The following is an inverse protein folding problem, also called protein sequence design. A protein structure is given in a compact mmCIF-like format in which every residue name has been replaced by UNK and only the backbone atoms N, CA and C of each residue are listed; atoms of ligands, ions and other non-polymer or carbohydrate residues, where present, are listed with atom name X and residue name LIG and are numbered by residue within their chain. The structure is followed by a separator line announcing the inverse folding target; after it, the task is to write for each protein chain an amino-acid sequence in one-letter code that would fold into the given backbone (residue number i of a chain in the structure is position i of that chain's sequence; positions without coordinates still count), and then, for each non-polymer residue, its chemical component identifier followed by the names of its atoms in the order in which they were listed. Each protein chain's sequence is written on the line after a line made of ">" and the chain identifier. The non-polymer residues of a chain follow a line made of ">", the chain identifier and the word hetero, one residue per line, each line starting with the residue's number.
data_IF_254668582821
#
_entry.id   IF_254668582821
#
_cell.length_a   1.000
_cell.length_b   1.000
_cell.length_c   1.000
_cell.angle_alpha   90.00
_cell.angle_beta   90.00
_cell.angle_gamma   90.00
#
_symmetry.space_group_name_H-M   'P 1'
#
loop_
_entity.id
_entity.type
_entity.pdbx_description
1 polymer ?
#
# COMPACT_ATOMS: atom_id res chain seq x y z
N UNK A 1 -13.29 7.25 -17.06
CA UNK A 1 -12.73 7.10 -16.09
C UNK A 1 -13.46 7.48 -14.75
N UNK A 2 -13.47 6.02 -13.89
CA UNK A 2 -13.87 5.81 -12.94
C UNK A 2 -13.04 6.19 -11.45
N UNK A 3 -13.51 5.99 -10.52
CA UNK A 3 -12.53 5.90 -9.24
C UNK A 3 -11.56 4.55 -9.18
N UNK A 4 -12.23 3.68 -9.12
CA UNK A 4 -12.04 2.60 -9.65
C UNK A 4 -10.57 1.86 -10.37
N UNK A 5 -10.94 2.88 -11.91
CA UNK A 5 -9.83 3.07 -12.94
C UNK A 5 -8.49 3.88 -12.29
N UNK A 6 -8.70 4.66 -11.53
CA UNK A 6 -7.56 5.24 -10.97
C UNK A 6 -6.95 4.20 -9.57
N UNK A 7 -7.74 3.31 -8.92
CA UNK A 7 -7.38 2.13 -8.03
C UNK A 7 -6.31 1.20 -8.24
N UNK A 8 -7.03 0.92 -9.70
CA UNK A 8 -6.02 -0.04 -10.78
C UNK A 8 -4.95 0.64 -11.42
N UNK A 9 -5.19 1.57 -11.97
CA UNK A 9 -3.74 2.28 -12.49
C UNK A 9 -2.51 2.82 -11.68
N UNK A 10 -3.23 2.78 -10.39
CA UNK A 10 -1.59 2.81 -9.26
C UNK A 10 -1.20 1.22 -9.18
N UNK A 11 -1.86 0.70 -8.80
CA UNK A 11 -1.71 -0.78 -8.61
C UNK A 11 -0.86 -1.18 -9.89
N UNK A 12 -1.10 -1.11 -11.15
CA UNK A 12 -0.56 -1.53 -12.07
C UNK A 12 0.80 -0.99 -12.13
N UNK A 13 0.88 0.64 -11.98
CA UNK A 13 2.14 1.16 -11.78
C UNK A 13 3.08 0.88 -10.78
N UNK A 14 2.53 0.64 -9.39
CA UNK A 14 3.41 0.43 -8.40
C UNK A 14 3.91 -1.49 -8.31
N UNK A 15 3.42 -2.52 -8.86
CA UNK A 15 3.85 -3.63 -9.10
C UNK A 15 4.85 -3.35 -10.24
N UNK A 16 4.47 -2.60 -11.16
CA UNK A 16 5.84 -2.38 -12.52
C UNK A 16 7.23 -2.32 -12.20
N UNK A 17 6.88 -1.10 -10.53
CA UNK A 17 8.22 -0.84 -9.98
C UNK A 17 8.68 -1.97 -9.18
N UNK A 18 8.12 -2.88 -8.86
CA UNK A 18 8.66 -3.75 -7.96
C UNK A 18 8.30 -3.97 -6.55
N UNK A 19 7.01 -3.24 -6.18
CA UNK A 19 6.33 -2.92 -5.14
C UNK A 19 5.32 -4.09 -4.83
N UNK A 20 5.20 -5.02 -3.57
CA UNK A 20 4.25 -5.58 -3.54
C UNK A 20 3.25 -4.94 -3.34
N UNK A 21 1.88 -5.51 -3.65
CA UNK A 21 0.55 -4.48 -3.85
C UNK A 21 -0.47 -5.55 -2.45
N UNK A 22 -0.74 -4.14 -1.13
CA UNK A 22 -1.24 -5.07 -0.15
C UNK A 22 -2.19 -4.77 -0.09
N UNK A 23 -3.40 -4.90 0.52
CA UNK A 23 -5.01 -4.71 0.89
C UNK A 23 -4.57 -3.58 2.18
N UNK A 24 -5.80 -3.08 2.14
CA UNK A 24 -5.93 -2.55 3.16
C UNK A 24 -6.09 -3.13 4.71
N UNK A 25 -5.31 -2.47 5.83
CA UNK A 25 -4.84 -3.04 6.98
C UNK A 25 -6.77 -3.31 7.92
N UNK A 26 -7.01 -4.33 8.80
CA UNK A 26 -8.66 -5.18 8.98
C UNK A 26 -8.84 -3.75 10.41
N UNK A 27 -7.53 -3.11 11.05
CA UNK A 27 -7.51 -2.17 12.03
C UNK A 27 -7.83 -0.99 11.76
N UNK A 28 -8.94 0.08 12.55
CA UNK A 28 -8.87 1.36 12.39
C UNK A 28 -7.74 2.23 12.51
N UNK A 29 -7.28 2.69 11.78
CA UNK A 29 -5.98 3.90 11.37
C UNK A 29 -6.47 5.18 10.99
N UNK A 30 -5.94 5.71 11.72
CA UNK A 30 -5.64 7.64 10.79
C UNK A 30 -5.22 7.61 9.81
N UNK A 31 -4.21 7.06 9.46
CA UNK A 31 -2.82 6.84 8.10
C UNK A 31 -2.55 5.39 8.09
N UNK A 32 -2.08 5.04 6.47
CA UNK A 32 -1.57 4.26 6.31
C UNK A 32 -0.42 3.63 6.44
N UNK A 33 0.50 4.93 7.34
CA UNK A 33 1.36 5.10 7.80
C UNK A 33 1.90 3.97 9.55
N UNK A 34 0.20 4.13 10.25
CA UNK A 34 0.28 3.10 11.37
C UNK A 34 0.39 1.81 10.77
N UNK A 35 0.00 1.16 9.34
CA UNK A 35 -0.28 -0.05 9.00
C UNK A 35 1.15 -0.83 9.43
N UNK A 36 1.28 -2.07 9.84
CA UNK A 36 2.30 -2.74 10.22
C UNK A 36 2.86 -2.90 9.14
N UNK A 37 2.73 -3.20 7.79
CA UNK A 37 3.38 -3.33 6.57
C UNK A 37 4.25 -2.05 6.31
N UNK A 38 3.83 -0.57 6.85
CA UNK A 38 4.49 0.50 6.89
C UNK A 38 5.40 0.63 8.22
N UNK A 39 4.66 1.03 8.93
CA UNK A 39 5.40 1.23 10.44
C UNK A 39 6.82 0.38 10.55
N UNK A 40 6.02 -1.18 11.09
CA UNK A 40 7.37 -1.82 11.37
C UNK A 40 8.24 -2.05 9.78
N UNK A 41 8.05 -1.86 8.83
CA UNK A 41 8.77 -2.14 7.59
C UNK A 41 10.05 -1.49 7.32
N UNK A 42 9.59 -0.27 7.74
CA UNK A 42 10.66 1.12 7.89
C UNK A 42 12.00 0.29 8.63
N UNK A 43 11.45 -0.34 9.93
CA UNK A 43 12.43 -0.57 10.53
C UNK A 43 13.80 -1.51 10.66
N UNK A 44 12.99 -2.35 9.59
CA UNK A 44 13.77 -3.75 9.07
C UNK A 44 14.97 -3.23 8.14
N UNK A 45 16.44 -3.23 8.74
CA UNK A 45 17.42 -3.12 8.21
C UNK A 45 17.32 -4.43 7.23
N UNK A 46 17.64 -4.32 5.57
CA UNK A 46 17.91 -5.46 4.85
C UNK A 46 19.28 -5.72 5.18
#
# INVERSE_FOLDING_TARGET
>A
MYFQDIIKTLNEYWASQGCAILNSYDVEQGAATMAPYTFLKVLEAE
#
